data_IF_124975387298
#
_entry.id   IF_124975387298
#
_cell.length_a   1.000
_cell.length_b   1.000
_cell.length_c   1.000
_cell.angle_alpha   90.00
_cell.angle_beta   90.00
_cell.angle_gamma   90.00
#
_symmetry.space_group_name_H-M   'P 1'
#
loop_
_entity.id
_entity.type
_entity.pdbx_description
1 polymer ?
#
# COMPACT_ATOMS: atom_id res chain seq x y z
N UNK A 1 43.05 47.72 0.06
CA UNK A 1 43.17 46.70 0.70
C UNK A 1 42.42 45.12 0.29
N UNK A 2 42.89 44.46 0.41
CA UNK A 2 42.58 43.19 -0.10
C UNK A 2 40.80 42.99 0.39
N UNK A 3 39.89 42.64 -0.21
CA UNK A 3 38.82 42.43 -0.06
C UNK A 3 39.01 41.63 1.00
N UNK A 4 38.32 41.03 2.22
CA UNK A 4 38.52 40.02 3.11
C UNK A 4 37.29 38.45 2.43
N UNK A 5 38.16 37.45 2.20
CA UNK A 5 37.32 36.06 1.47
C UNK A 5 36.89 35.48 2.59
N UNK A 6 35.75 35.57 2.53
CA UNK A 6 34.88 34.32 3.12
C UNK A 6 35.26 33.39 3.02
N UNK A 7 35.53 32.34 4.05
CA UNK A 7 36.24 31.27 3.89
C UNK A 7 35.58 29.74 4.95
N UNK A 8 34.78 28.48 4.58
CA UNK A 8 34.39 27.11 5.34
C UNK A 8 35.44 26.41 5.09
N UNK A 9 36.01 26.03 6.79
CA UNK A 9 37.02 24.48 6.75
C UNK A 9 36.42 24.08 7.45
N UNK A 10 36.80 22.73 7.54
CA UNK A 10 36.51 21.55 8.56
C UNK A 10 36.96 20.37 8.42
N UNK A 11 36.88 19.01 8.91
CA UNK A 11 37.01 18.20 8.63
C UNK A 11 35.88 16.93 8.53
N UNK A 12 35.19 16.26 7.47
CA UNK A 12 34.44 15.04 6.88
C UNK A 12 34.41 14.45 7.39
N UNK A 13 33.14 13.67 8.54
CA UNK A 13 33.51 12.01 9.04
C UNK A 13 31.62 11.74 8.35
N UNK A 14 32.47 10.32 8.25
CA UNK A 14 31.00 9.89 7.60
C UNK A 14 30.65 8.21 8.99
N UNK A 15 29.47 8.23 9.07
CA UNK A 15 28.91 7.50 9.83
C UNK A 15 27.92 6.77 9.17
N UNK A 16 28.55 5.11 9.24
CA UNK A 16 27.63 3.98 8.79
C UNK A 16 27.38 4.44 7.22
N UNK A 17 28.35 5.01 6.55
CA UNK A 17 28.09 4.60 5.02
C UNK A 17 29.46 3.92 4.62
N UNK A 18 29.85 2.87 3.79
CA UNK A 18 30.22 2.05 3.22
C UNK A 18 31.82 3.02 3.06
N UNK A 19 32.73 3.33 3.87
CA UNK A 19 34.18 3.46 3.25
C UNK A 19 34.72 3.66 2.14
N UNK A 20 34.74 2.03 1.79
CA UNK A 20 34.85 1.55 0.34
C UNK A 20 34.53 1.73 -0.42
N UNK A 21 33.45 2.54 -0.65
CA UNK A 21 32.62 2.55 -1.82
C UNK A 21 32.52 3.89 -2.45
N UNK A 22 33.24 4.86 -1.19
CA UNK A 22 33.05 6.48 -2.14
C UNK A 22 34.76 6.55 -2.62
N UNK A 23 34.10 7.23 -4.20
CA UNK A 23 35.17 7.33 -4.70
C UNK A 23 36.00 9.05 -4.77
N UNK A 24 34.45 9.80 -4.42
CA UNK A 24 34.80 11.65 -4.47
C UNK A 24 34.02 11.63 -3.43
N UNK A 25 34.46 12.85 -2.79
CA UNK A 25 33.87 13.80 -1.69
C UNK A 25 33.86 15.38 -2.23
N UNK A 26 32.56 15.99 -1.92
CA UNK A 26 32.96 17.05 -3.12
C UNK A 26 31.87 18.44 -1.75
N UNK A 27 32.85 19.25 -1.43
CA UNK A 27 32.33 20.57 -0.47
C UNK A 27 31.20 21.48 -1.16
N UNK A 28 30.10 22.09 -1.16
CA UNK A 28 29.61 22.91 -1.94
C UNK A 28 29.29 23.94 -0.76
N UNK A 29 29.07 24.83 -0.87
CA UNK A 29 28.90 26.15 -0.10
C UNK A 29 28.61 26.86 -1.13
N UNK A 30 26.63 27.14 -0.35
CA UNK A 30 25.48 28.09 -1.25
C UNK A 30 25.33 29.23 -0.28
N UNK A 31 24.84 30.06 -1.11
CA UNK A 31 24.04 31.21 -0.67
C UNK A 31 22.55 30.81 -0.02
N UNK A 32 21.94 30.52 -0.42
CA UNK A 32 20.28 30.03 -0.50
C UNK A 32 20.04 28.52 -1.07
N UNK A 33 18.84 28.41 -0.50
CA UNK A 33 18.23 26.68 -1.27
C UNK A 33 16.85 27.23 -1.12
N UNK A 34 16.22 27.01 -1.96
CA UNK A 34 14.64 26.79 -2.64
C UNK A 34 14.02 25.94 -1.66
N UNK A 35 13.28 26.02 -1.20
CA UNK A 35 12.47 24.86 -0.53
C UNK A 35 11.87 23.72 -1.37
N UNK A 36 11.88 23.85 -2.56
CA UNK A 36 11.72 22.82 -3.65
C UNK A 36 13.23 22.16 -3.38
N UNK A 37 14.27 22.86 -3.63
CA UNK A 37 15.75 22.39 -3.70
C UNK A 37 15.91 21.53 -2.13
N UNK A 38 15.27 22.05 -1.21
CA UNK A 38 15.41 21.36 -0.07
C UNK A 38 15.00 20.44 0.16
N UNK A 39 13.71 20.06 -0.25
CA UNK A 39 13.20 18.71 0.05
C UNK A 39 13.18 18.00 -0.88
N UNK A 40 13.75 18.11 -2.28
CA UNK A 40 13.81 17.06 -3.43
C UNK A 40 15.65 16.45 -2.80
N UNK A 41 16.48 16.96 -2.12
CA UNK A 41 17.95 16.85 -1.59
C UNK A 41 17.44 16.30 -0.38
N UNK A 42 16.54 16.36 0.73
CA UNK A 42 15.81 15.62 1.56
C UNK A 42 15.43 14.24 1.34
N UNK A 43 14.43 14.33 0.16
CA UNK A 43 13.56 12.92 -0.20
C UNK A 43 15.04 12.21 -0.41
N UNK A 44 15.94 12.23 -1.58
CA UNK A 44 16.71 11.85 -2.17
C UNK A 44 17.78 11.13 -1.13
N UNK A 45 18.18 11.68 0.37
CA UNK A 45 19.00 11.52 1.44
C UNK A 45 18.11 9.91 1.94
N UNK A 46 16.75 10.53 2.11
CA UNK A 46 15.92 9.03 2.59
C UNK A 46 16.02 8.12 1.82
N UNK A 47 15.63 8.21 0.08
CA UNK A 47 15.69 6.97 -0.61
C UNK A 47 16.77 5.95 -0.14
N UNK A 48 18.11 6.63 -0.43
CA UNK A 48 18.96 6.52 -0.24
C UNK A 48 19.86 5.40 0.96
N UNK A 49 19.07 6.17 2.67
CA UNK A 49 19.45 5.69 3.68
C UNK A 49 18.38 4.34 3.78
N UNK A 50 17.23 3.88 3.13
CA UNK A 50 16.36 3.16 2.73
C UNK A 50 17.68 1.77 2.37
N UNK A 51 18.13 2.67 0.83
CA UNK A 51 18.79 1.26 -0.10
C UNK A 51 20.27 0.78 1.12
N UNK A 52 20.82 1.66 1.64
CA UNK A 52 22.07 0.87 2.29
C UNK A 52 21.61 0.31 3.82
N UNK A 53 20.46 0.66 4.19
CA UNK A 53 20.53 0.33 5.41
C UNK A 53 19.57 -1.50 5.26
N UNK A 54 19.16 -1.36 4.43
CA UNK A 54 18.39 -3.00 3.84
C UNK A 54 16.95 -2.70 4.23
N UNK A 55 16.21 -1.34 5.03
CA UNK A 55 15.29 -1.25 5.15
C UNK A 55 14.54 -1.03 3.81
N UNK A 56 14.39 -2.17 3.11
CA UNK A 56 13.66 -1.98 2.20
C UNK A 56 12.23 -1.91 3.04
N UNK A 57 11.78 -0.60 2.76
CA UNK A 57 9.84 -0.82 2.54
C UNK A 57 10.11 -1.79 1.91
N UNK A 58 9.26 -3.06 2.13
CA UNK A 58 8.53 -4.21 1.09
C UNK A 58 8.57 -4.16 0.05
N UNK A 59 9.19 -4.72 -0.92
CA UNK A 59 8.47 -3.94 -2.68
C UNK A 59 6.95 -4.10 -2.69
N UNK A 60 6.68 -3.29 -3.16
CA UNK A 60 5.30 -3.19 -3.13
C UNK A 60 4.52 -4.32 -3.04
N UNK A 61 3.87 -4.67 -1.99
CA UNK A 61 3.10 -6.11 -1.99
C UNK A 61 2.20 -5.87 -3.24
N UNK A 62 2.56 -7.24 -4.09
CA UNK A 62 1.68 -7.61 -5.35
C UNK A 62 0.10 -7.24 -4.73
N UNK A 63 -0.10 -6.98 -5.42
CA UNK A 63 -1.81 -6.24 -4.69
C UNK A 63 -2.48 -7.92 -5.49
N UNK A 64 -2.60 -8.88 -4.60
CA UNK A 64 -3.37 -9.75 -4.93
C UNK A 64 -4.52 -9.85 -5.34
N UNK A 65 -5.48 -8.94 -5.89
CA UNK A 65 -6.37 -8.94 -6.64
C UNK A 65 -6.07 -7.33 -7.81
N UNK A 66 -5.87 -7.89 -9.12
CA UNK A 66 -5.18 -7.04 -10.00
C UNK A 66 -6.17 -5.46 -10.38
N UNK A 67 -5.92 -4.49 -10.32
CA UNK A 67 -6.79 -3.38 -10.19
C UNK A 67 -7.19 -2.77 -8.96
N UNK A 68 -6.21 -3.12 -7.94
CA UNK A 68 -6.58 -2.63 -6.59
C UNK A 68 -5.48 -2.38 -5.75
N UNK A 69 -5.34 -1.56 -4.57
CA UNK A 69 -4.62 -1.06 -3.38
C UNK A 69 -4.00 -2.47 -2.71
N UNK A 70 -2.63 -2.83 -2.39
CA UNK A 70 -2.39 -3.91 -1.38
C UNK A 70 -2.35 -4.05 -0.51
N UNK A 71 -3.36 -2.78 0.15
CA UNK A 71 -3.97 -2.97 1.72
C UNK A 71 -5.37 -2.86 1.35
N UNK A 72 -6.10 -2.31 0.59
CA UNK A 72 -7.49 -2.88 0.57
C UNK A 72 -7.82 -4.48 -0.29
N UNK A 73 -6.79 -5.05 -0.93
CA UNK A 73 -6.49 -6.37 -1.33
C UNK A 73 -6.64 -7.12 -0.37
N UNK A 74 -5.51 -7.35 0.67
CA UNK A 74 -5.43 -7.81 2.14
C UNK A 74 -6.89 -7.64 2.84
N UNK A 75 -7.47 -6.75 3.07
CA UNK A 75 -8.71 -6.50 3.32
C UNK A 75 -9.93 -7.34 2.69
N UNK A 76 -9.93 -7.55 1.37
CA UNK A 76 -10.96 -7.93 0.56
C UNK A 76 -10.38 -9.15 0.63
N UNK A 77 -9.41 -9.86 0.29
CA UNK A 77 -9.02 -11.53 0.68
C UNK A 77 -9.49 -11.91 1.87
N UNK A 78 -8.95 -11.52 3.00
CA UNK A 78 -9.52 -11.99 4.42
C UNK A 78 -10.93 -11.78 4.38
N UNK A 79 -11.97 -11.08 4.01
CA UNK A 79 -13.02 -10.63 4.64
C UNK A 79 -13.83 -12.43 3.29
N UNK A 80 -13.81 -12.51 1.79
CA UNK A 80 -13.93 -13.41 1.02
C UNK A 80 -13.34 -14.82 1.97
N UNK A 81 -12.43 -15.12 2.31
CA UNK A 81 -11.75 -16.12 3.06
C UNK A 81 -12.71 -16.17 4.23
N UNK A 82 -12.98 -15.65 5.20
CA UNK A 82 -14.16 -15.70 6.37
C UNK A 82 -15.71 -15.98 6.19
N UNK A 83 -16.03 -15.68 5.23
CA UNK A 83 -17.61 -16.15 4.55
C UNK A 83 -18.23 -17.50 4.23
N UNK A 84 -16.63 -18.57 3.91
CA UNK A 84 -17.48 -19.74 3.90
C UNK A 84 -17.54 -20.38 4.82
N UNK A 85 -17.20 -19.78 6.64
CA UNK A 85 -17.15 -20.42 7.72
C UNK A 85 -18.72 -19.91 8.42
N UNK A 86 -19.27 -18.77 7.39
CA UNK A 86 -20.86 -18.09 7.75
C UNK A 86 -21.54 -19.09 7.31
N UNK A 87 -21.61 -19.85 6.36
CA UNK A 87 -22.48 -20.56 5.49
C UNK A 87 -23.80 -21.02 6.32
N UNK A 88 -24.93 -20.48 6.21
CA UNK A 88 -26.11 -20.90 7.19
C UNK A 88 -25.95 -22.73 7.45
N UNK A 89 -26.36 -23.39 8.22
CA UNK A 89 -26.27 -24.37 8.93
C UNK A 89 -27.85 -25.35 7.90
N UNK A 90 -27.65 -26.55 7.93
CA UNK A 90 -29.21 -27.31 7.80
C UNK A 90 -30.06 -26.94 8.94
N UNK A 91 -31.21 -26.54 8.78
CA UNK A 91 -32.18 -26.05 9.71
C UNK A 91 -32.78 -26.95 10.32
N UNK A 92 -33.27 -27.55 11.18
CA UNK A 92 -34.03 -28.78 12.08
C UNK A 92 -34.74 -27.93 13.14
N UNK A 93 -35.97 -28.09 12.92
CA UNK A 93 -37.42 -27.82 13.87
C UNK A 93 -37.93 -29.27 14.04
N UNK A 94 -38.28 -29.06 15.81
CA UNK A 94 -39.29 -30.14 16.30
C UNK A 94 -40.69 -29.66 16.20
N UNK A 95 -41.26 -29.91 15.44
CA UNK A 95 -42.79 -29.56 15.30
C UNK A 95 -43.93 -30.10 16.25
N UNK A 96 -44.35 -29.71 16.64
CA UNK A 96 -45.50 -30.33 17.90
C UNK A 96 -47.27 -30.34 16.84
N UNK A 97 -47.52 -31.89 16.46
CA UNK A 97 -48.61 -31.79 15.28
C UNK A 97 -50.03 -32.06 16.35
N UNK A 98 -49.66 -31.67 17.94
CA UNK A 98 -50.99 -32.21 18.63
C UNK A 98 -50.85 -33.71 19.43
N UNK A 99 -51.81 -34.21 20.26
CA UNK A 99 -51.87 -34.68 20.50
C UNK A 99 -50.21 -35.90 21.17
N UNK A 100 -49.53 -35.17 21.50
CA UNK A 100 -48.00 -35.75 22.22
C UNK A 100 -47.14 -36.00 21.00
N UNK A 101 -47.42 -35.74 19.82
CA UNK A 101 -46.63 -35.86 18.92
C UNK A 101 -45.87 -34.93 18.13
N UNK A 102 -44.35 -34.86 18.55
CA UNK A 102 -43.43 -34.39 17.72
C UNK A 102 -42.63 -35.15 16.60
N UNK A 103 -42.51 -34.46 15.61
CA UNK A 103 -41.82 -34.70 14.40
C UNK A 103 -40.88 -33.67 13.72
N UNK A 104 -39.56 -34.55 13.36
CA UNK A 104 -38.33 -33.53 13.31
C UNK A 104 -38.38 -33.43 11.60
N UNK A 105 -37.97 -32.47 11.28
CA UNK A 105 -38.56 -31.65 10.36
C UNK A 105 -36.53 -30.94 10.05
N UNK A 106 -36.22 -30.88 8.85
CA UNK A 106 -34.95 -30.49 8.34
C UNK A 106 -34.94 -30.05 6.97
N UNK A 107 -34.21 -28.50 6.82
CA UNK A 107 -34.13 -28.56 5.48
C UNK A 107 -33.79 -29.11 4.22
N UNK A 108 -33.33 -28.64 3.52
CA UNK A 108 -33.54 -29.63 1.97
C UNK A 108 -31.48 -29.77 1.83
N UNK A 109 -31.00 -31.05 1.99
CA UNK A 109 -29.70 -31.83 2.35
C UNK A 109 -29.35 -31.30 0.85
N UNK A 110 -30.01 -31.78 -0.32
CA UNK A 110 -30.00 -31.52 -1.31
C UNK A 110 -29.31 -29.62 -1.97
N UNK A 111 -30.09 -29.03 -1.51
CA UNK A 111 -30.61 -27.45 -1.61
C UNK A 111 -29.00 -27.09 -1.21
N UNK A 112 -29.04 -27.67 0.14
CA UNK A 112 -27.87 -26.97 0.97
C UNK A 112 -26.73 -27.62 0.80
N UNK A 113 -26.11 -28.76 -0.25
CA UNK A 113 -24.76 -29.05 -0.76
C UNK A 113 -24.83 -28.03 -2.08
N UNK A 114 -25.95 -28.00 -2.93
CA UNK A 114 -26.11 -26.90 -3.76
C UNK A 114 -25.17 -25.42 -3.67
N UNK A 115 -25.91 -24.72 -3.11
CA UNK A 115 -25.61 -23.23 -2.31
C UNK A 115 -24.83 -23.30 -1.63
N UNK A 116 -23.55 -24.66 -0.63
CA UNK A 116 -22.75 -24.25 -0.37
C UNK A 116 -21.28 -24.58 -1.49
N UNK A 117 -21.64 -25.32 -2.83
CA UNK A 117 -20.85 -25.60 -3.71
C UNK A 117 -20.96 -24.26 -4.49
N UNK A 118 -22.33 -23.06 -4.56
CA UNK A 118 -22.25 -21.90 -5.60
C UNK A 118 -21.27 -21.25 -4.59
N UNK A 119 -21.60 -20.74 -3.76
CA UNK A 119 -20.95 -20.12 -2.51
C UNK A 119 -19.32 -20.25 -2.49
N UNK A 120 -19.23 -21.22 -2.38
CA UNK A 120 -17.65 -21.91 -2.15
C UNK A 120 -16.72 -21.70 -3.94
N UNK A 121 -17.43 -21.79 -4.56
CA UNK A 121 -17.10 -21.40 -5.83
C UNK A 121 -16.72 -19.49 -6.34
N UNK A 122 -17.31 -18.74 -5.61
CA UNK A 122 -16.44 -17.65 -5.78
C UNK A 122 -15.81 -16.69 -5.56
N UNK A 123 -14.90 -16.40 -6.55
CA UNK A 123 -13.78 -15.86 -6.52
C UNK A 123 -13.87 -14.41 -6.94
N UNK A 124 -12.67 -13.70 -7.17
CA UNK A 124 -12.61 -12.21 -7.14
C UNK A 124 -12.78 -12.20 -9.08
N UNK A 125 -12.48 -13.36 -9.58
CA UNK A 125 -12.55 -12.93 -11.24
C UNK A 125 -13.79 -13.10 -11.68
N UNK A 126 -14.70 -13.62 -10.94
CA UNK A 126 -16.47 -13.85 -11.09
C UNK A 126 -17.11 -13.63 -10.37
N UNK A 127 -16.91 -12.89 -8.94
CA UNK A 127 -18.15 -12.58 -7.81
C UNK A 127 -19.24 -12.25 -8.53
N UNK A 128 -19.12 -10.87 -9.60
CA UNK A 128 -20.52 -10.36 -10.26
C UNK A 128 -21.59 -11.23 -10.70
N UNK A 129 -20.73 -12.37 -11.60
CA UNK A 129 -21.31 -13.47 -12.42
C UNK A 129 -22.00 -14.52 -11.47
N UNK A 130 -21.15 -14.50 -10.28
CA UNK A 130 -21.67 -15.64 -9.72
C UNK A 130 -23.08 -15.58 -8.88
N UNK A 131 -22.42 -13.84 -7.95
CA UNK A 131 -23.98 -13.23 -7.84
C UNK A 131 -25.14 -13.45 -8.33
N UNK A 132 -25.13 -13.16 -9.40
CA UNK A 132 -26.11 -12.59 -10.36
C UNK A 132 -26.80 -14.14 -10.41
N UNK A 133 -25.77 -15.26 -10.89
CA UNK A 133 -26.47 -16.85 -10.76
C UNK A 133 -27.21 -17.13 -9.62
N UNK A 134 -26.38 -16.86 -8.39
CA UNK A 134 -27.04 -17.30 -7.19
C UNK A 134 -28.15 -16.30 -6.68
N UNK A 135 -28.20 -15.17 -7.32
CA UNK A 135 -29.85 -14.57 -6.58
C UNK A 135 -30.70 -15.20 -7.89
N UNK A 136 -30.99 -15.52 -9.20
CA UNK A 136 -31.44 -15.96 -9.85
C UNK A 136 -31.78 -17.26 -9.54
N UNK A 137 -31.48 -18.29 -8.85
CA UNK A 137 -31.44 -19.41 -8.26
C UNK A 137 -32.28 -19.34 -7.37
N UNK A 138 -31.94 -18.00 -6.01
CA UNK A 138 -32.91 -18.07 -4.91
C UNK A 138 -34.24 -17.93 -5.13
N UNK A 139 -34.48 -16.77 -6.31
CA UNK A 139 -35.79 -16.48 -6.76
C UNK A 139 -36.09 -17.90 -7.10
N UNK A 140 -36.08 -18.90 -7.98
CA UNK A 140 -36.61 -20.10 -8.77
C UNK A 140 -36.78 -20.54 -7.75
N UNK A 141 -35.90 -20.86 -6.76
CA UNK A 141 -36.34 -21.78 -5.64
C UNK A 141 -37.58 -21.75 -4.68
N UNK A 142 -37.13 -20.52 -4.46
CA UNK A 142 -38.69 -19.98 -3.40
C UNK A 142 -39.54 -19.61 -4.11
N UNK A 143 -40.02 -19.71 -5.14
CA UNK A 143 -40.70 -19.71 -6.44
C UNK A 143 -41.50 -20.92 -6.42
N UNK A 144 -40.46 -22.14 -6.94
CA UNK A 144 -41.11 -23.31 -6.55
C UNK A 144 -41.64 -24.35 -5.61
N UNK A 145 -40.98 -23.45 -4.04
CA UNK A 145 -40.73 -24.28 -3.16
C UNK A 145 -42.83 -23.37 -2.40
N UNK A 146 -42.92 -22.28 -3.20
CA UNK A 146 -44.57 -21.17 -2.85
C UNK A 146 -45.24 -21.82 -3.30
N UNK A 147 -44.88 -22.29 -4.73
CA UNK A 147 -46.13 -23.07 -6.15
C UNK A 147 -46.46 -24.54 -5.37
N UNK A 148 -45.61 -24.98 -4.79
CA UNK A 148 -45.70 -26.61 -4.22
C UNK A 148 -46.65 -26.47 -3.12
N UNK A 149 -46.51 -25.53 -2.47
CA UNK A 149 -47.18 -25.61 -1.36
C UNK A 149 -48.93 -25.51 -1.35
N UNK A 150 -49.16 -24.99 -2.46
CA UNK A 150 -50.85 -24.69 -2.78
C UNK A 150 -50.99 -26.29 -2.83
N UNK A 151 -51.82 -26.83 -1.96
CA UNK A 151 -52.50 -28.27 -2.05
C UNK A 151 -51.48 -29.60 -1.55
N UNK A 152 -50.84 -29.11 -0.94
CA UNK A 152 -50.17 -30.73 -0.20
C UNK A 152 -50.76 -30.91 1.14
N UNK A 153 -50.07 -32.32 1.71
CA UNK A 153 -50.55 -32.63 3.36
C UNK A 153 -49.58 -31.70 4.30
N UNK A 154 -49.78 -31.67 5.54
CA UNK A 154 -48.74 -30.85 6.47
C UNK A 154 -47.68 -31.42 6.30
N UNK A 155 -47.20 -32.86 6.08
CA UNK A 155 -45.93 -32.91 6.36
C UNK A 155 -45.13 -32.84 5.34
N UNK A 156 -45.55 -32.34 3.76
CA UNK A 156 -44.68 -31.70 3.31
C UNK A 156 -44.96 -30.20 3.65
N UNK A 157 -46.06 -29.42 3.35
CA UNK A 157 -45.84 -28.02 4.02
C UNK A 157 -45.15 -27.67 5.14
N UNK A 158 -45.19 -28.73 6.18
CA UNK A 158 -43.94 -28.19 7.49
C UNK A 158 -42.37 -28.42 6.61
N UNK A 159 -42.35 -29.06 6.21
CA UNK A 159 -40.77 -29.62 5.08
C UNK A 159 -40.38 -28.02 4.16
N UNK A 160 -41.35 -27.52 3.38
CA UNK A 160 -41.13 -26.42 2.62
C UNK A 160 -41.51 -25.13 3.47
N UNK A 161 -41.62 -24.89 4.19
CA UNK A 161 -41.81 -24.22 5.16
C UNK A 161 -40.30 -24.19 5.98
N UNK A 162 -39.87 -24.75 6.64
CA UNK A 162 -38.04 -24.83 6.81
C UNK A 162 -37.18 -24.57 5.75
N UNK A 163 -37.56 -25.11 4.51
CA UNK A 163 -36.85 -24.90 3.30
C UNK A 163 -36.79 -23.46 3.54
N UNK A 164 -37.85 -22.85 3.14
CA UNK A 164 -38.07 -21.50 3.22
C UNK A 164 -37.59 -20.63 4.01
N UNK A 165 -37.66 -20.84 5.00
CA UNK A 165 -36.60 -20.07 6.31
C UNK A 165 -35.38 -20.39 6.29
N UNK A 166 -34.79 -21.56 5.77
CA UNK A 166 -33.22 -21.68 5.45
C UNK A 166 -33.07 -20.86 4.65
N UNK A 167 -33.94 -20.93 3.75
CA UNK A 167 -33.25 -19.98 2.26
C UNK A 167 -33.51 -18.20 2.71
N UNK A 168 -34.35 -18.08 3.53
CA UNK A 168 -33.95 -16.56 4.15
C UNK A 168 -32.27 -16.52 4.84
N UNK A 169 -31.68 -17.31 5.28
CA UNK A 169 -30.80 -17.57 5.96
C UNK A 169 -29.55 -17.65 4.81
N UNK A 170 -29.98 -17.97 4.13
CA UNK A 170 -28.93 -17.92 2.55
C UNK A 170 -29.35 -17.25 1.71
N UNK A 171 -30.66 -16.21 1.91
CA UNK A 171 -30.53 -14.39 1.21
C UNK A 171 -29.72 -13.52 2.16
N UNK A 172 -29.56 -13.74 3.34
CA UNK A 172 -28.60 -13.27 4.11
C UNK A 172 -27.18 -13.16 3.93
N UNK A 173 -27.16 -14.54 4.09
CA UNK A 173 -25.69 -15.16 3.54
C UNK A 173 -24.93 -14.49 2.22
N UNK A 174 -26.05 -14.17 0.90
CA UNK A 174 -25.87 -13.79 -0.78
C UNK A 174 -25.25 -12.15 -0.24
N UNK A 175 -26.25 -11.46 0.70
CA UNK A 175 -26.20 -9.86 0.96
C UNK A 175 -24.52 -9.92 1.46
N UNK A 176 -24.30 -10.80 2.18
CA UNK A 176 -22.84 -10.28 2.90
C UNK A 176 -22.05 -10.51 1.61
N UNK A 177 -21.81 -11.25 0.84
CA UNK A 177 -21.12 -11.43 -0.60
C UNK A 177 -21.39 -10.39 -1.53
N UNK A 178 -22.64 -9.46 -2.14
CA UNK A 178 -23.10 -8.43 -2.65
C UNK A 178 -22.44 -7.11 -1.57
N UNK A 179 -22.25 -7.22 -0.50
CA UNK A 179 -21.43 -5.96 0.69
C UNK A 179 -19.87 -6.09 -0.03
N UNK A 180 -20.02 -7.46 0.16
CA UNK A 180 -17.93 -7.20 -0.23
C UNK A 180 -17.69 -6.90 -1.81
N UNK A 181 -18.63 -7.61 -2.74
CA UNK A 181 -18.48 -6.95 -4.01
C UNK A 181 -18.68 -5.44 -4.36
N UNK A 182 -19.67 -4.58 -3.32
CA UNK A 182 -19.69 -3.43 -3.43
C UNK A 182 -18.45 -2.81 -3.02
N UNK A 183 -17.34 -2.93 -2.25
CA UNK A 183 -16.57 -2.76 -1.30
C UNK A 183 -15.11 -3.31 -2.46
N UNK A 184 -15.15 -4.26 -2.76
CA UNK A 184 -14.53 -4.56 -4.60
C UNK A 184 -14.27 -3.20 -5.41
N UNK A 185 -15.68 -2.89 -5.59
CA UNK A 185 -15.95 -1.84 -7.03
C UNK A 185 -15.46 -0.44 -6.27
N UNK A 186 -15.51 -0.25 -4.97
CA UNK A 186 -15.34 0.79 -4.27
C UNK A 186 -13.78 1.24 -4.09
N UNK A 187 -13.10 0.07 -3.70
CA UNK A 187 -11.58 -0.06 -3.74
C UNK A 187 -10.98 -0.10 -5.27
N UNK A 188 -11.51 -0.60 -6.03
CA UNK A 188 -10.77 -0.42 -7.48
C UNK A 188 -11.66 1.15 -7.99
N UNK A 189 -12.20 2.15 -7.41
CA UNK A 189 -12.76 3.48 -7.82
C UNK A 189 -11.34 3.94 -7.23
N UNK A 190 -11.34 3.94 -5.72
CA UNK A 190 -10.60 4.88 -5.47
C UNK A 190 -8.84 4.64 -5.75
N UNK A 191 -8.58 3.08 -6.24
CA UNK A 191 -7.08 2.77 -6.78
C UNK A 191 -7.30 3.99 -7.99
N UNK A 192 -8.48 3.87 -9.08
CA UNK A 192 -8.28 4.68 -10.50
C UNK A 192 -8.69 5.80 -10.15
N UNK A 193 -9.30 6.66 -9.12
CA UNK A 193 -9.02 7.86 -8.43
C UNK A 193 -7.86 8.08 -8.37
N UNK A 194 -6.71 7.16 -7.56
CA UNK A 194 -5.27 7.44 -6.92
C UNK A 194 -4.98 7.39 -8.14
N UNK A 195 -4.74 6.67 -9.01
CA UNK A 195 -4.25 6.63 -10.39
C UNK A 195 -4.01 7.79 -11.29
N UNK A 196 -5.57 8.46 -11.41
CA UNK A 196 -5.75 9.48 -12.15
C UNK A 196 -5.60 10.82 -11.59
N UNK A 197 -5.12 10.77 -10.23
CA UNK A 197 -4.56 12.11 -9.84
C UNK A 197 -2.71 12.12 -9.89
N UNK A 198 -2.36 10.50 -9.92
CA UNK A 198 -1.09 10.52 -10.26
C UNK A 198 -0.09 10.71 -11.26
N UNK A 199 -1.26 11.07 -12.74
CA UNK A 199 -0.97 12.16 -13.38
C UNK A 199 0.09 12.92 -13.74
N UNK A 200 0.66 13.22 -12.32
CA UNK A 200 1.94 14.23 -12.23
C UNK A 200 2.87 12.81 -12.37
N UNK A 201 4.07 12.55 -12.89
CA UNK A 201 4.97 11.60 -12.76
C UNK A 201 5.02 10.91 -11.61
N UNK A 202 4.15 10.07 -10.96
CA UNK A 202 4.94 9.87 -8.98
C UNK A 202 6.33 9.62 -8.73
N UNK A 203 6.01 10.49 -7.95
CA UNK A 203 7.76 10.49 -6.89
C UNK A 203 8.46 9.24 -7.16
N UNK A 204 9.81 9.20 -7.66
CA UNK A 204 10.42 7.77 -7.47
C UNK A 204 10.16 7.22 -6.22
N UNK A 205 10.00 5.98 -5.36
CA UNK A 205 10.28 5.57 -4.22
C UNK A 205 11.07 4.85 -4.25
N UNK A 206 12.21 4.48 -4.95
CA UNK A 206 13.10 4.03 -4.92
C UNK A 206 14.67 4.75 -5.56
N UNK A 207 15.87 4.78 -4.98
CA UNK A 207 16.61 5.84 -5.13
C UNK A 207 17.42 5.76 -6.86
N UNK A 208 17.62 4.24 -7.22
CA UNK A 208 18.57 4.55 -8.53
C UNK A 208 17.04 5.42 -8.97
N UNK A 209 15.90 5.27 -9.39
CA UNK A 209 14.73 6.06 -10.36
C UNK A 209 14.80 7.29 -10.12
N UNK A 210 14.60 7.72 -9.01
CA UNK A 210 14.94 9.09 -8.00
C UNK A 210 15.81 9.74 -8.65
N UNK A 211 17.23 9.53 -8.62
CA UNK A 211 18.64 10.13 -9.07
C UNK A 211 18.85 10.45 -10.32
N UNK A 212 17.86 9.00 -11.25
CA UNK A 212 17.87 9.64 -12.76
C UNK A 212 17.10 10.26 -13.40
N UNK A 213 15.69 10.34 -12.43
CA UNK A 213 14.78 11.30 -12.87
C UNK A 213 15.29 13.15 -12.69
N UNK A 214 15.96 13.23 -11.61
CA UNK A 214 16.25 14.14 -10.69
C UNK A 214 17.61 15.17 -10.89
N UNK A 215 18.18 14.21 -11.57
CA UNK A 215 19.62 14.35 -11.84
C UNK A 215 20.00 15.91 -12.12
N UNK A 216 19.53 16.13 -13.38
CA UNK A 216 19.71 17.40 -13.52
C UNK A 216 18.93 18.58 -12.92
N UNK A 217 17.74 18.21 -12.28
CA UNK A 217 17.49 19.15 -11.38
C UNK A 217 18.27 19.40 -10.21
N UNK A 218 18.77 18.40 -9.28
CA UNK A 218 19.92 18.37 -8.19
C UNK A 218 20.89 19.14 -8.34
N UNK A 219 21.78 18.97 -9.43
CA UNK A 219 22.59 19.92 -10.43
C UNK A 219 22.49 21.48 -10.36
N UNK A 220 21.38 21.93 -11.04
CA UNK A 220 20.46 22.93 -10.76
C UNK A 220 20.31 23.94 -9.42
N UNK A 221 20.02 23.11 -8.58
CA UNK A 221 19.81 23.45 -7.43
C UNK A 221 21.01 23.70 -6.45
N UNK A 222 22.15 23.18 -6.62
CA UNK A 222 23.07 23.03 -6.38
C UNK A 222 24.11 24.38 -6.47
N UNK A 223 23.72 24.72 -8.03
CA UNK A 223 24.59 25.46 -8.54
C UNK A 223 23.93 26.96 -8.92
N UNK A 224 22.89 27.07 -8.78
CA UNK A 224 21.90 28.26 -9.01
C UNK A 224 22.96 29.15 -7.49
N UNK A 225 23.43 29.28 -6.87
CA UNK A 225 23.70 29.93 -5.76
C UNK A 225 24.83 29.56 -4.86
N UNK A 226 25.70 29.43 -5.74
CA UNK A 226 26.99 28.31 -5.55
C UNK A 226 27.94 29.42 -5.28
N UNK A 227 28.54 29.28 -4.08
CA UNK A 227 29.46 30.40 -3.59
C UNK A 227 31.09 29.91 -3.46
N UNK A 228 31.04 28.72 -3.55
CA UNK A 228 32.34 27.95 -3.43
C UNK A 228 32.35 26.16 -3.61
N UNK A 229 33.04 25.94 -4.71
CA UNK A 229 33.10 24.37 -4.06
C UNK A 229 34.88 23.68 -4.05
N UNK A 230 34.86 22.42 -3.17
CA UNK A 230 36.31 21.67 -3.39
C UNK A 230 36.52 20.45 -3.36
N UNK A 231 37.14 19.20 -3.31
CA UNK A 231 37.08 18.38 -2.84
C UNK A 231 38.06 18.14 -1.51
N UNK A 232 37.62 17.37 -0.68
CA UNK A 232 37.79 17.26 0.20
C UNK A 232 39.05 16.16 0.31
N UNK A 233 40.21 16.44 0.97
CA UNK A 233 41.61 15.55 1.21
C UNK A 233 41.36 14.45 1.47
N UNK A 234 42.03 13.19 1.60
CA UNK A 234 41.83 11.81 2.21
C UNK A 234 41.84 11.63 3.48
N UNK A 235 42.13 12.71 4.34
CA UNK A 235 41.68 13.06 5.68
C UNK A 235 40.66 13.48 5.78
N UNK A 236 39.60 13.75 5.19
CA UNK A 236 38.47 14.60 5.18
C UNK A 236 38.65 15.95 5.29
N UNK A 237 39.79 16.53 5.79
CA UNK A 237 39.93 18.19 5.73
C UNK A 237 39.29 18.98 4.43
N UNK A 238 39.13 20.18 4.91
CA UNK A 238 38.63 20.70 3.39
C UNK A 238 38.61 22.38 3.91
N UNK A 239 39.05 23.35 2.74
CA UNK A 239 38.55 24.97 2.84
C UNK A 239 38.24 25.50 1.55
N UNK A 240 36.36 25.90 1.52
CA UNK A 240 36.59 26.27 0.69
C UNK A 240 35.85 27.82 0.90
N UNK A 241 36.23 28.59 -0.16
CA UNK A 241 35.72 29.94 -0.53
C UNK A 241 33.78 30.05 -0.23
N UNK A 242 33.40 31.10 0.51
CA UNK A 242 32.16 31.66 0.65
C UNK A 242 31.87 30.86 2.12
N UNK A 243 30.70 31.62 2.79
CA UNK A 243 30.38 31.40 3.83
C UNK A 243 28.47 31.21 4.19
N UNK A 244 27.95 30.20 3.45
CA UNK A 244 26.73 29.70 4.16
C UNK A 244 26.06 28.24 3.94
N UNK A 245 25.19 28.02 3.53
CA UNK A 245 24.76 26.65 3.78
C UNK A 245 25.48 25.66 2.97
N UNK A 246 26.08 24.33 3.83
CA UNK A 246 27.25 23.32 3.55
C UNK A 246 26.44 22.14 2.72
N UNK A 247 26.65 21.87 1.80
CA UNK A 247 26.25 20.39 0.84
C UNK A 247 27.62 19.72 0.86
N UNK A 248 27.13 18.77 1.34
CA UNK A 248 28.05 17.58 0.71
C UNK A 248 27.82 16.24 -0.45
N UNK A 249 28.84 16.63 -1.78
CA UNK A 249 28.56 15.61 -2.25
C UNK A 249 28.88 14.00 -2.21
N UNK A 250 28.69 13.11 -2.06
CA UNK A 250 29.38 11.86 -2.01
C UNK A 250 29.01 10.96 -3.17
N UNK A 251 30.24 10.03 -3.99
CA UNK A 251 30.48 9.59 -4.84
C UNK A 251 30.40 8.33 -4.53
N UNK A 252 29.22 7.24 -4.83
CA UNK A 252 29.49 5.59 -4.66
C UNK A 252 29.23 5.13 -5.76
N UNK A 253 30.43 4.55 -6.05
CA UNK A 253 30.78 3.51 -7.13
C UNK A 253 30.31 4.39 -8.59
N UNK A 254 29.04 3.98 -9.44
CA UNK A 254 28.61 5.00 -10.53
C UNK A 254 27.48 6.67 -10.41
N UNK A 255 27.66 6.49 -8.92
CA UNK A 255 26.07 7.28 -8.41
C UNK A 255 26.67 8.32 -7.45
N UNK A 256 26.21 9.58 -7.48
CA UNK A 256 26.15 10.74 -6.67
C UNK A 256 24.75 10.80 -5.51
N UNK A 257 25.32 11.00 -4.11
CA UNK A 257 24.35 11.56 -3.27
C UNK A 257 24.96 13.07 -2.56
N UNK A 258 23.80 14.01 -2.48
CA UNK A 258 24.01 15.25 -1.64
C UNK A 258 23.19 15.20 -0.32
N UNK A 259 24.22 15.74 0.89
CA UNK A 259 23.62 15.70 1.98
C UNK A 259 23.71 17.24 2.27
N UNK A 260 22.70 17.54 3.07
CA UNK A 260 22.95 19.21 3.66
C UNK A 260 22.78 19.42 4.87
N UNK A 261 23.56 20.00 5.10
CA UNK A 261 24.49 19.95 6.73
C UNK A 261 23.53 21.20 7.29
N UNK A 262 22.14 21.09 6.98
CA UNK A 262 21.49 22.09 8.18
C UNK A 262 20.43 21.31 9.24
N UNK A 263 20.81 20.51 9.53
CA UNK A 263 19.92 19.80 10.41
C UNK A 263 20.75 19.20 11.67
N UNK A 264 20.02 19.08 13.25
CA UNK A 264 20.44 18.07 14.25
C UNK A 264 19.89 16.99 13.98
N UNK A 265 19.70 16.21 12.52
CA UNK A 265 18.83 15.40 12.21
C UNK A 265 19.80 15.12 11.18
N UNK A 266 21.08 15.20 10.70
CA UNK A 266 22.14 14.71 9.78
C UNK A 266 23.25 13.68 10.54
N UNK A 267 22.82 12.53 10.66
CA UNK A 267 24.00 11.90 11.60
C UNK A 267 24.82 11.33 10.87
N UNK A 268 24.53 11.04 9.22
CA UNK A 268 25.49 10.08 8.45
C UNK A 268 26.70 10.52 8.10
N UNK A 269 26.43 12.27 7.81
CA UNK A 269 28.01 13.17 7.54
C UNK A 269 27.86 14.08 8.50
N UNK A 270 29.12 14.79 9.09
CA UNK A 270 29.08 15.37 9.99
C UNK A 270 30.25 16.34 9.62
N UNK A 271 30.52 17.26 9.91
CA UNK A 271 31.61 18.34 9.77
C UNK A 271 32.42 18.55 11.41
N UNK A 272 33.60 17.94 11.36
CA UNK A 272 34.20 18.38 12.89
C UNK A 272 34.96 19.56 12.60
N UNK A 273 35.08 20.56 13.64
CA UNK A 273 35.84 21.63 13.57
C UNK A 273 35.47 22.76 13.11
N UNK A 274 34.22 22.89 12.27
CA UNK A 274 33.25 23.35 10.98
C UNK A 274 33.94 25.22 11.49
N UNK A 275 34.45 25.76 10.81
CA UNK A 275 35.10 26.78 11.03
C UNK A 275 34.46 28.14 9.86
N UNK A 276 34.04 28.62 9.94
CA UNK A 276 33.39 30.02 8.83
C UNK A 276 33.45 31.39 9.20
N UNK A 277 35.28 32.01 8.18
CA UNK A 277 35.37 32.54 8.45
C UNK A 277 35.53 34.03 7.65
N UNK A 278 35.53 35.26 7.91
CA UNK A 278 35.41 36.29 7.34
C UNK A 278 36.85 36.90 7.27
#
# INVERSE_FOLDING_TARGET
>A
MAKAVLKTSGILRFEGLPTERISATEILIVSALSDAARERLLRQRELFENKITGRVKKPAEVSGIEGISPMDAMQLEASLAGLPEQFPPIRVEDVDLGNNRQQRYQSSSALFKEYQYLFASIKWNNIERGLAFIANKITADNQALVVGVNGLDDETFQQAEITLSWLKAVQQHYNSYVDLAQAYVDAKNRFLQAQAVASTPAEPTDWDAYVAMYANALIMDTSEHLLGAAFTETDGSFEVEGHGIVIVRVELGLASVYFVLDSDKEERVHIEQLQQTS
#
